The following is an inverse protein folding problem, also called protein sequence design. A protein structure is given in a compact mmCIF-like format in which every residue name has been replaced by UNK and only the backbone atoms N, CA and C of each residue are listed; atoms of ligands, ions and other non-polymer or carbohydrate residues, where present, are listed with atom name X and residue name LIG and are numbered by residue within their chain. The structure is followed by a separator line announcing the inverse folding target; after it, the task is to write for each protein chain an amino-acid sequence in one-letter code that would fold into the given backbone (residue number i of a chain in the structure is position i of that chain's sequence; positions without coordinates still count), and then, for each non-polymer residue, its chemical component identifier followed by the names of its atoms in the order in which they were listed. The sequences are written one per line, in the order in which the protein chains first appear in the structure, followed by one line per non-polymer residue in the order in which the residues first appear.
data_IF_610205598986
#
_entry.id   IF_610205598986
#
_cell.length_a   1.000
_cell.length_b   1.000
_cell.length_c   1.000
_cell.angle_alpha   90.00
_cell.angle_beta   90.00
_cell.angle_gamma   90.00
#
_symmetry.space_group_name_H-M   'P 1'
#
loop_
_entity.id
_entity.type
_entity.pdbx_description
1 polymer ?
#
# COMPACT_ATOMS: atom_id res chain seq x y z
N UNK A 1 -10.42 -26.01 -29.30
CA UNK A 1 -9.54 -25.32 -28.20
C UNK A 1 -8.05 -24.88 -28.14
N UNK A 2 -7.35 -24.14 -27.26
CA UNK A 2 -6.53 -23.97 -27.06
C UNK A 2 -5.61 -24.24 -25.88
N UNK A 3 -4.61 -24.72 -25.84
CA UNK A 3 -3.77 -24.71 -24.52
C UNK A 3 -4.24 -23.91 -23.33
N UNK A 4 -5.27 -23.88 -22.64
CA UNK A 4 -5.63 -22.89 -21.71
C UNK A 4 -5.59 -23.08 -19.87
N UNK A 5 -4.91 -23.27 -19.43
CA UNK A 5 -5.28 -23.54 -17.77
C UNK A 5 -6.01 -23.07 -17.28
N UNK A 6 -6.85 -23.42 -16.21
CA UNK A 6 -7.20 -24.63 -15.56
C UNK A 6 -8.13 -25.57 -16.76
N UNK A 7 -8.72 -25.23 -18.10
CA UNK A 7 -10.01 -25.58 -18.95
C UNK A 7 -9.30 -26.34 -19.56
N UNK A 8 -7.92 -26.61 -20.26
CA UNK A 8 -7.56 -27.77 -21.04
C UNK A 8 -5.87 -27.37 -21.37
N UNK A 9 -5.33 -28.61 -21.15
CA UNK A 9 -4.13 -28.82 -21.18
C UNK A 9 -3.41 -29.93 -21.32
N UNK A 10 -2.54 -30.30 -21.65
CA UNK A 10 -1.41 -31.24 -21.93
C UNK A 10 -0.56 -31.81 -20.99
N UNK A 11 -0.80 -33.25 -20.26
CA UNK A 11 -0.26 -33.58 -19.20
C UNK A 11 0.87 -34.67 -20.37
N UNK A 12 2.09 -34.91 -19.73
CA UNK A 12 2.83 -36.19 -19.61
C UNK A 12 2.28 -37.50 -19.43
N UNK A 13 1.98 -38.30 -20.64
CA UNK A 13 1.07 -39.62 -20.18
C UNK A 13 2.27 -40.35 -21.22
N UNK A 14 3.36 -41.06 -20.31
CA UNK A 14 4.30 -42.34 -21.42
C UNK A 14 4.85 -41.52 -22.03
N UNK A 15 5.10 -41.85 -23.39
CA UNK A 15 5.41 -41.59 -24.70
C UNK A 15 4.61 -40.76 -25.06
N UNK A 16 3.60 -40.11 -25.01
CA UNK A 16 2.64 -38.68 -25.36
C UNK A 16 2.28 -38.03 -24.29
N UNK A 17 1.25 -37.45 -24.94
CA UNK A 17 0.82 -36.29 -24.29
C UNK A 17 -1.03 -36.72 -24.23
N UNK A 18 -1.40 -36.65 -22.68
CA UNK A 18 -2.58 -36.88 -22.71
C UNK A 18 -3.58 -35.23 -21.87
N UNK A 19 -4.56 -35.07 -22.99
CA UNK A 19 -5.25 -33.96 -22.40
C UNK A 19 -5.83 -33.91 -21.28
N UNK A 20 -5.91 -33.34 -20.23
CA UNK A 20 -6.80 -32.96 -19.20
C UNK A 20 -7.35 -31.70 -18.85
N UNK A 21 -8.01 -31.28 -17.81
CA UNK A 21 -8.33 -29.84 -17.68
C UNK A 21 -10.04 -29.87 -17.48
N UNK A 22 -10.44 -28.83 -17.10
CA UNK A 22 -12.00 -28.82 -16.52
C UNK A 22 -13.03 -28.90 -17.73
N UNK A 23 -12.93 -28.40 -18.67
CA UNK A 23 -13.18 -28.30 -19.81
C UNK A 23 -13.50 -30.37 -20.53
N UNK A 24 -11.94 -30.51 -20.25
CA UNK A 24 -12.41 -32.48 -20.90
C UNK A 24 -13.09 -32.82 -20.13
N UNK A 25 -12.79 -32.66 -18.62
CA UNK A 25 -13.99 -33.25 -17.55
C UNK A 25 -15.59 -33.10 -17.83
N UNK A 26 -15.92 -31.95 -18.86
CA UNK A 26 -17.04 -31.89 -18.97
C UNK A 26 -17.14 -32.66 -20.37
N UNK A 27 -16.56 -32.41 -21.31
CA UNK A 27 -17.22 -33.39 -22.15
C UNK A 27 -16.92 -34.93 -22.18
N UNK A 28 -16.13 -35.66 -21.13
CA UNK A 28 -16.27 -36.75 -20.82
C UNK A 28 -17.50 -37.09 -20.31
N UNK A 29 -17.79 -36.63 -19.31
CA UNK A 29 -19.43 -36.34 -18.60
C UNK A 29 -20.40 -36.53 -19.90
N UNK A 30 -20.13 -35.91 -20.73
CA UNK A 30 -21.11 -35.20 -21.84
C UNK A 30 -21.33 -36.56 -22.96
N UNK A 31 -19.90 -36.96 -22.96
CA UNK A 31 -19.64 -38.44 -23.63
C UNK A 31 -20.62 -39.50 -23.29
N UNK A 32 -20.62 -39.39 -22.11
CA UNK A 32 -20.77 -40.91 -20.71
C UNK A 32 -22.56 -40.83 -20.82
N UNK A 33 -22.75 -39.05 -20.62
CA UNK A 33 -24.40 -39.28 -20.55
C UNK A 33 -25.14 -39.16 -21.64
N UNK A 34 -24.64 -39.12 -22.67
CA UNK A 34 -25.26 -38.47 -24.48
C UNK A 34 -25.06 -39.71 -25.04
N UNK A 35 -23.23 -40.08 -24.80
CA UNK A 35 -23.28 -41.61 -25.96
C UNK A 35 -22.73 -40.56 -26.88
N UNK A 36 -21.99 -39.31 -27.16
CA UNK A 36 -21.50 -38.66 -28.33
C UNK A 36 -19.86 -39.08 -28.29
N UNK A 37 -19.14 -38.84 -29.30
CA UNK A 37 -18.08 -39.26 -29.48
C UNK A 37 -17.57 -37.89 -29.62
N UNK A 38 -16.32 -37.13 -29.26
CA UNK A 38 -16.20 -36.29 -29.45
C UNK A 38 -14.72 -36.17 -29.73
N UNK A 39 -14.27 -35.55 -31.03
CA UNK A 39 -12.78 -35.31 -31.80
C UNK A 39 -12.21 -33.96 -31.39
N UNK A 40 -10.88 -33.78 -30.37
CA UNK A 40 -10.48 -32.53 -29.85
C UNK A 40 -9.60 -31.97 -30.86
N UNK A 41 -9.56 -30.67 -31.16
CA UNK A 41 -8.75 -29.58 -31.97
C UNK A 41 -8.52 -29.00 -31.38
N UNK A 42 -6.95 -29.05 -31.68
CA UNK A 42 -6.60 -27.60 -31.14
C UNK A 42 -6.81 -25.85 -32.24
N UNK A 43 -6.49 -25.13 -31.54
CA UNK A 43 -6.37 -23.88 -32.09
C UNK A 43 -5.10 -23.10 -32.57
N UNK A 44 -4.87 -23.18 -33.81
CA UNK A 44 -3.23 -23.00 -34.13
C UNK A 44 -3.17 -21.24 -33.67
N UNK A 45 -4.20 -20.58 -33.71
CA UNK A 45 -3.65 -19.21 -34.12
C UNK A 45 -3.93 -18.58 -32.15
N UNK A 46 -3.85 -19.75 -31.07
CA UNK A 46 -4.16 -19.11 -29.88
C UNK A 46 -5.14 -18.73 -29.35
N UNK A 47 -6.55 -18.23 -30.40
CA UNK A 47 -6.90 -16.53 -30.47
C UNK A 47 -8.54 -17.26 -30.20
N UNK A 48 -9.50 -16.73 -29.38
CA UNK A 48 -10.67 -16.95 -29.36
C UNK A 48 -12.00 -16.53 -29.89
N UNK A 49 -10.85 -15.88 -30.84
CA UNK A 49 -12.43 -14.69 -32.58
C UNK A 49 -12.40 -13.28 -31.64
N UNK A 50 -12.09 -12.51 -32.69
CA UNK A 50 -12.85 -10.99 -33.03
C UNK A 50 -13.25 -10.67 -34.07
N UNK A 51 -14.05 -9.91 -33.85
CA UNK A 51 -15.09 -9.59 -35.38
C UNK A 51 -14.03 -9.05 -36.42
N UNK A 52 -13.67 -8.94 -37.36
CA UNK A 52 -12.90 -8.58 -38.30
C UNK A 52 -13.72 -7.68 -39.02
N UNK A 53 -12.77 -6.57 -40.02
CA UNK A 53 -13.85 -5.54 -40.31
C UNK A 53 -14.50 -5.75 -41.91
N UNK A 54 -14.44 -7.14 -42.38
CA UNK A 54 -14.81 -8.18 -43.27
C UNK A 54 -16.33 -8.41 -42.94
N UNK A 55 -16.56 -8.67 -41.66
CA UNK A 55 -17.71 -9.08 -41.22
C UNK A 55 -17.28 -10.91 -40.69
N UNK A 56 -16.20 -11.34 -40.89
CA UNK A 56 -16.28 -12.34 -40.02
C UNK A 56 -15.16 -12.54 -38.79
N UNK A 57 -15.56 -13.61 -38.20
CA UNK A 57 -14.48 -13.90 -36.74
C UNK A 57 -13.09 -14.26 -37.35
N UNK A 58 -12.23 -14.34 -36.58
CA UNK A 58 -10.96 -15.08 -36.45
C UNK A 58 -11.55 -16.54 -35.10
N UNK A 59 -10.29 -16.72 -34.87
CA UNK A 59 -9.69 -17.89 -33.92
C UNK A 59 -11.23 -18.72 -34.19
N UNK A 60 -11.65 -19.47 -32.62
CA UNK A 60 -12.05 -20.43 -32.67
C UNK A 60 -13.64 -19.80 -33.15
N UNK A 61 -14.05 -18.73 -32.81
CA UNK A 61 -15.26 -18.11 -33.43
C UNK A 61 -15.13 -17.77 -35.11
N UNK A 62 -14.15 -17.49 -35.91
CA UNK A 62 -13.76 -18.18 -37.07
C UNK A 62 -14.42 -19.51 -37.86
N UNK A 63 -13.43 -20.81 -36.63
CA UNK A 63 -14.29 -22.11 -37.11
C UNK A 63 -15.09 -22.00 -37.10
N UNK A 64 -16.26 -21.94 -36.05
CA UNK A 64 -17.45 -21.71 -35.58
C UNK A 64 -18.18 -21.49 -36.52
N UNK A 65 -18.00 -19.93 -37.32
CA UNK A 65 -18.55 -19.53 -38.42
C UNK A 65 -18.60 -20.45 -39.74
N UNK A 66 -17.05 -21.22 -40.07
CA UNK A 66 -16.99 -21.31 -41.10
C UNK A 66 -17.63 -23.31 -41.05
N UNK A 67 -17.87 -23.48 -40.11
CA UNK A 67 -18.41 -25.16 -39.88
C UNK A 67 -17.44 -25.56 -39.82
N UNK A 68 -15.91 -25.57 -39.72
CA UNK A 68 -15.01 -26.59 -39.70
C UNK A 68 -15.20 -27.34 -37.76
N UNK A 69 -15.86 -26.36 -36.87
CA UNK A 69 -16.08 -27.39 -35.70
C UNK A 69 -17.63 -26.75 -35.41
N UNK A 70 -17.70 -27.98 -34.29
CA UNK A 70 -18.98 -27.79 -34.02
C UNK A 70 -19.09 -27.29 -32.34
N UNK A 71 -18.32 -27.57 -31.22
CA UNK A 71 -18.76 -26.98 -30.35
C UNK A 71 -16.88 -26.34 -30.03
N UNK A 72 -17.31 -25.26 -29.16
CA UNK A 72 -15.79 -24.60 -28.96
C UNK A 72 -16.22 -23.93 -27.47
N UNK A 73 -14.91 -23.81 -26.95
CA UNK A 73 -14.91 -23.07 -25.52
C UNK A 73 -14.07 -22.57 -24.55
N UNK A 74 -14.24 -22.82 -23.54
CA UNK A 74 -15.19 -22.18 -22.55
C UNK A 74 -15.27 -20.87 -23.05
N UNK A 75 -15.91 -20.12 -23.39
CA UNK A 75 -16.26 -18.79 -23.48
C UNK A 75 -16.99 -17.78 -23.00
N UNK A 76 -17.39 -16.52 -22.45
CA UNK A 76 -18.16 -15.73 -22.49
C UNK A 76 -19.14 -15.45 -23.80
N UNK A 77 -20.21 -15.39 -23.42
CA UNK A 77 -21.37 -14.83 -24.17
C UNK A 77 -21.34 -13.56 -24.61
N UNK A 78 -21.86 -12.81 -25.93
CA UNK A 78 -21.75 -11.53 -25.92
C UNK A 78 -22.84 -11.38 -27.49
N UNK A 79 -23.24 -9.97 -27.29
CA UNK A 79 -24.14 -9.81 -28.88
C UNK A 79 -23.65 -10.02 -30.32
N UNK A 80 -22.44 -9.85 -30.72
CA UNK A 80 -21.84 -9.65 -31.39
C UNK A 80 -21.27 -11.31 -31.63
N UNK A 81 -20.83 -12.32 -30.79
CA UNK A 81 -20.77 -13.59 -30.83
C UNK A 81 -21.82 -14.39 -30.88
N UNK A 82 -22.89 -13.90 -30.29
CA UNK A 82 -24.61 -14.70 -31.02
C UNK A 82 -24.43 -14.33 -31.83
N UNK A 83 -24.43 -13.92 -33.04
CA UNK A 83 -24.17 -13.61 -34.53
C UNK A 83 -24.06 -14.84 -35.13
N UNK A 84 -23.11 -15.65 -34.63
CA UNK A 84 -22.26 -16.82 -35.34
C UNK A 84 -22.00 -17.89 -34.51
N UNK A 85 -22.35 -18.22 -33.34
CA UNK A 85 -22.43 -18.87 -32.58
C UNK A 85 -23.93 -19.03 -31.60
N UNK A 86 -24.09 -20.63 -31.31
CA UNK A 86 -25.37 -20.43 -29.94
C UNK A 86 -24.70 -20.63 -28.85
N UNK A 87 -25.18 -20.14 -27.61
CA UNK A 87 -24.77 -20.47 -26.42
C UNK A 87 -24.89 -21.58 -25.63
N UNK A 88 -24.56 -22.40 -25.31
CA UNK A 88 -25.00 -23.61 -24.04
C UNK A 88 -25.21 -22.68 -22.68
N UNK A 89 -26.01 -23.83 -21.63
CA UNK A 89 -26.36 -23.27 -20.37
C UNK A 89 -24.86 -23.16 -20.01
N UNK A 90 -24.78 -22.05 -18.91
CA UNK A 90 -23.18 -22.02 -18.04
C UNK A 90 -22.69 -23.07 -17.41
N UNK A 91 -21.58 -23.11 -17.32
CA UNK A 91 -20.64 -24.24 -16.49
C UNK A 91 -20.29 -23.27 -15.33
N UNK A 92 -20.18 -22.16 -15.34
CA UNK A 92 -19.59 -21.73 -13.59
C UNK A 92 -19.67 -19.95 -14.28
N UNK A 93 -19.07 -19.75 -13.29
CA UNK A 93 -19.18 -18.08 -13.41
C UNK A 93 -17.40 -17.46 -13.68
N UNK A 94 -17.06 -17.01 -14.26
CA UNK A 94 -16.23 -15.36 -14.15
C UNK A 94 -15.94 -14.44 -13.77
N UNK A 95 -14.73 -14.19 -13.26
CA UNK A 95 -14.28 -12.94 -12.54
C UNK A 95 -13.27 -12.28 -13.38
N UNK A 96 -12.93 -10.90 -13.63
CA UNK A 96 -11.32 -10.75 -13.99
C UNK A 96 -10.10 -10.69 -12.46
N UNK A 97 -9.22 -10.85 -13.07
CA UNK A 97 -8.31 -10.73 -12.01
C UNK A 97 -7.41 -9.84 -12.42
N UNK A 98 -6.85 -8.74 -11.66
CA UNK A 98 -5.48 -8.32 -12.47
C UNK A 98 -3.99 -9.01 -11.93
N UNK A 99 -3.39 -8.85 -12.56
CA UNK A 99 -1.77 -9.50 -12.05
C UNK A 99 -1.29 -8.81 -11.99
N UNK A 100 -0.70 -8.09 -10.88
CA UNK A 100 0.06 -6.99 -10.78
C UNK A 100 1.54 -7.10 -9.70
N UNK A 101 2.90 -6.49 -10.24
CA UNK A 101 3.70 -6.76 -9.16
C UNK A 101 3.15 -6.44 -8.09
N UNK A 102 4.36 -7.46 -6.83
CA UNK A 102 4.35 -6.44 -5.86
C UNK A 102 5.86 -5.58 -5.82
N UNK A 103 5.27 -4.37 -4.67
CA UNK A 103 6.58 -3.66 -4.56
C UNK A 103 6.30 -3.67 -2.64
N UNK A 104 7.54 -4.24 -2.49
CA UNK A 104 7.65 -3.76 -1.01
C UNK A 104 7.13 -2.93 -0.92
N UNK A 105 6.46 -2.75 0.41
CA UNK A 105 6.16 -0.84 0.56
C UNK A 105 7.18 0.00 1.11
N UNK A 106 7.46 0.65 -0.19
CA UNK A 106 8.82 1.68 0.17
C UNK A 106 8.64 2.21 1.67
N UNK A 107 9.78 1.72 2.29
CA UNK A 107 9.70 2.24 3.78
C UNK A 107 9.86 3.64 4.03
N UNK A 108 9.12 4.25 3.90
CA UNK A 108 9.48 5.99 3.89
C UNK A 108 10.04 5.86 5.05
N UNK A 109 11.66 7.09 5.11
CA UNK A 109 12.08 7.18 6.29
C UNK A 109 11.54 7.82 6.91
N UNK A 110 10.60 8.58 6.71
CA UNK A 110 9.92 9.24 8.06
C UNK A 110 8.54 8.81 8.53
N UNK A 111 8.49 7.33 8.16
CA UNK A 111 7.45 6.68 8.55
C UNK A 111 7.01 6.79 9.95
N UNK A 112 7.85 7.07 11.41
CA UNK A 112 7.40 7.37 12.40
C UNK A 112 6.63 8.76 12.72
N UNK A 113 6.97 9.99 11.67
CA UNK A 113 6.26 10.99 11.71
C UNK A 113 4.68 10.77 11.15
N UNK A 114 4.73 9.92 10.34
CA UNK A 114 3.18 9.68 9.59
C UNK A 114 2.28 8.65 10.47
N UNK A 115 3.17 8.33 11.39
CA UNK A 115 1.89 7.16 12.40
C UNK A 115 1.20 7.97 13.18
N UNK A 116 1.22 9.15 13.71
CA UNK A 116 -0.15 10.00 13.89
C UNK A 116 -0.23 11.37 12.68
N UNK A 117 -1.55 11.30 12.66
CA UNK A 117 -2.07 12.49 11.57
C UNK A 117 -1.94 13.62 12.02
N UNK A 118 -1.86 14.64 10.72
CA UNK A 118 -1.16 16.06 11.50
C UNK A 118 -1.86 16.53 12.29
N UNK A 119 -3.19 16.12 12.11
CA UNK A 119 -4.28 17.01 12.92
C UNK A 119 -4.11 16.37 14.44
N UNK A 120 -3.57 15.13 15.19
CA UNK A 120 -3.04 14.95 16.28
C UNK A 120 -1.98 15.34 16.96
N UNK A 121 -0.65 15.97 16.01
CA UNK A 121 0.62 16.56 16.26
C UNK A 121 0.12 17.81 16.60
N UNK A 122 -0.76 18.45 15.78
CA UNK A 122 -1.51 19.86 15.81
C UNK A 122 -1.91 19.91 17.01
N UNK A 123 -2.93 18.78 18.25
CA UNK A 123 -4.25 18.43 19.04
C UNK A 123 -2.63 18.38 20.44
N UNK A 124 -1.63 17.47 19.67
CA UNK A 124 -0.19 17.87 21.21
C UNK A 124 0.33 19.04 21.36
N UNK A 125 0.59 19.82 20.49
CA UNK A 125 1.30 21.27 20.59
C UNK A 125 0.40 21.81 21.13
N UNK A 126 -0.89 22.01 20.50
CA UNK A 126 -1.62 22.70 21.52
C UNK A 126 -2.56 22.66 22.95
N UNK A 127 -2.35 21.22 23.39
CA UNK A 127 -2.08 20.89 24.80
C UNK A 127 -1.14 20.83 25.58
N UNK A 128 -0.20 20.96 24.89
CA UNK A 128 1.19 21.58 25.72
C UNK A 128 1.28 22.76 26.06
N UNK A 129 1.04 23.86 24.85
CA UNK A 129 0.64 25.25 25.01
C UNK A 129 -0.38 25.88 26.42
N UNK A 130 -1.36 25.03 26.13
CA UNK A 130 -2.18 25.19 27.09
C UNK A 130 -2.06 24.48 27.94
N UNK A 131 -1.61 23.76 28.61
CA UNK A 131 -1.16 23.40 30.17
C UNK A 131 0.26 24.37 30.20
N UNK A 132 1.21 24.71 29.56
CA UNK A 132 2.08 25.37 29.88
C UNK A 132 1.69 26.92 30.08
N UNK A 133 0.51 27.48 29.99
CA UNK A 133 -0.18 28.37 29.86
C UNK A 133 -0.88 28.06 31.31
N UNK A 134 -1.31 27.58 31.71
CA UNK A 134 -2.41 27.19 32.88
C UNK A 134 -1.09 27.23 33.48
N UNK A 135 -0.32 26.79 34.20
CA UNK A 135 0.72 26.57 34.81
C UNK A 135 1.69 28.08 35.05
N UNK A 136 1.71 28.97 33.82
CA UNK A 136 2.14 30.41 33.76
C UNK A 136 1.18 31.07 35.11
N UNK A 137 0.21 31.05 34.62
CA UNK A 137 -0.93 31.42 35.14
C UNK A 137 -1.60 31.22 36.93
N UNK A 138 -0.97 29.88 37.18
CA UNK A 138 -0.71 29.15 38.62
C UNK A 138 0.42 30.03 39.45
N UNK A 139 1.45 29.84 38.49
CA UNK A 139 2.57 31.12 38.94
C UNK A 139 2.12 31.96 39.45
N UNK A 140 1.83 33.18 38.44
CA UNK A 140 1.18 34.44 38.56
C UNK A 140 0.39 34.81 39.09
N UNK A 141 -0.35 33.89 39.47
CA UNK A 141 -1.42 34.51 40.73
C UNK A 141 -0.86 33.71 42.32
N UNK A 142 0.06 33.07 42.04
CA UNK A 142 0.95 32.21 44.26
C UNK A 142 2.12 33.06 44.12
N UNK A 143 2.52 33.34 43.27
CA UNK A 143 3.87 33.30 43.67
C UNK A 143 4.08 34.86 43.79
N UNK A 144 4.00 35.76 44.77
CA UNK A 144 4.26 37.35 44.85
C UNK A 144 6.06 36.73 45.22
N UNK A 145 6.43 37.71 43.95
CA UNK A 145 7.84 37.95 43.83
C UNK A 145 8.01 38.44 42.32
N UNK A 146 9.07 38.66 41.80
CA UNK A 146 9.50 39.22 40.82
C UNK A 146 8.72 39.00 39.40
N UNK A 147 8.33 39.78 38.73
CA UNK A 147 7.59 39.36 37.02
C UNK A 147 8.70 39.58 36.50
N UNK A 148 8.96 37.79 36.14
CA UNK A 148 9.31 37.59 34.88
C UNK A 148 8.63 37.97 33.43
N UNK A 149 9.58 37.69 32.60
CA UNK A 149 8.97 38.48 31.57
C UNK A 149 7.94 37.22 31.13
N UNK A 150 5.97 37.46 30.71
CA UNK A 150 5.49 36.69 30.79
C UNK A 150 5.82 35.33 29.46
N UNK A 151 6.48 35.97 28.19
CA UNK A 151 6.83 35.11 27.12
C UNK A 151 7.98 33.95 28.15
N UNK A 152 9.31 34.50 28.48
CA UNK A 152 10.18 33.68 29.23
C UNK A 152 9.55 33.20 29.91
N UNK A 153 8.22 33.18 30.56
CA UNK A 153 8.04 31.91 31.92
C UNK A 153 6.90 31.06 30.97
N UNK A 154 6.13 31.32 30.30
CA UNK A 154 6.04 30.49 28.80
C UNK A 154 6.38 29.69 28.11
N UNK A 155 7.60 30.20 27.94
CA UNK A 155 8.64 29.10 27.26
C UNK A 155 9.59 28.22 28.18
N UNK A 156 9.24 28.67 29.18
CA UNK A 156 10.27 27.76 30.19
C UNK A 156 9.12 27.19 30.26
N UNK A 157 7.94 27.06 31.26
CA UNK A 157 6.92 26.04 31.08
C UNK A 157 6.62 25.08 29.88
N UNK A 158 6.41 25.42 28.62
CA UNK A 158 6.67 24.68 27.39
C UNK A 158 7.86 23.82 27.22
N UNK A 159 8.85 24.56 27.88
CA UNK A 159 10.09 23.27 27.89
C UNK A 159 9.65 21.92 28.86
N UNK A 160 9.41 22.47 30.36
CA UNK A 160 9.07 21.16 31.20
C UNK A 160 8.19 20.61 30.39
N UNK A 161 7.03 21.06 29.97
CA UNK A 161 5.98 20.32 29.55
C UNK A 161 6.24 19.15 28.54
N UNK A 162 7.14 19.58 27.35
CA UNK A 162 7.91 18.98 26.47
C UNK A 162 8.62 18.16 26.77
N UNK A 163 9.85 18.37 27.46
CA UNK A 163 10.61 17.51 27.79
C UNK A 163 10.00 16.07 28.20
N UNK A 164 8.96 16.57 29.41
CA UNK A 164 8.11 15.47 30.45
C UNK A 164 7.30 14.57 29.31
N UNK A 165 6.72 14.92 28.45
CA UNK A 165 5.88 14.15 27.18
C UNK A 165 7.23 12.93 26.58
N UNK A 166 8.43 13.57 26.28
CA UNK A 166 9.71 12.70 25.79
C UNK A 166 9.92 11.49 27.19
N UNK A 167 9.77 11.74 28.24
CA UNK A 167 9.84 10.79 29.64
C UNK A 167 11.48 11.41 30.07
N UNK A 168 11.82 12.92 29.58
CA UNK A 168 12.57 13.41 30.64
C UNK A 168 12.43 14.41 31.79
N UNK A 169 13.02 14.45 32.44
CA UNK A 169 13.00 15.65 33.41
C UNK A 169 14.09 16.81 32.69
N UNK A 170 13.23 18.12 32.85
CA UNK A 170 13.69 18.72 32.09
C UNK A 170 14.90 19.20 32.64
N UNK A 171 15.63 18.91 32.86
CA UNK A 171 17.14 19.39 33.83
C UNK A 171 16.76 20.46 34.82
N UNK A 172 18.07 21.30 34.75
CA UNK A 172 18.28 21.88 36.03
C UNK A 172 16.73 23.13 36.12
N UNK A 173 16.45 23.79 34.72
CA UNK A 173 15.30 24.56 34.25
C UNK A 173 14.09 24.24 34.86
N UNK A 174 14.01 22.74 34.74
CA UNK A 174 12.83 22.31 35.16
C UNK A 174 12.70 22.13 36.92
N UNK A 175 13.78 21.91 37.31
CA UNK A 175 14.31 21.68 38.46
C UNK A 175 13.82 23.33 39.85
N UNK A 176 14.09 24.63 38.97
CA UNK A 176 13.77 26.28 39.17
C UNK A 176 12.34 25.92 39.00
N UNK A 177 11.71 25.99 38.14
CA UNK A 177 10.74 26.24 37.08
C UNK A 177 9.36 25.47 38.35
N UNK A 178 9.52 24.37 38.74
CA UNK A 178 8.69 23.20 39.42
C UNK A 178 8.87 23.68 41.14
N UNK A 179 10.00 23.99 41.99
CA UNK A 179 10.57 24.35 42.82
C UNK A 179 9.65 25.02 43.31
N UNK A 180 8.96 26.53 43.04
CA UNK A 180 8.37 27.36 43.44
C UNK A 180 6.57 27.02 43.27
N UNK A 181 6.35 26.07 42.82
CA UNK A 181 4.86 25.67 42.54
C UNK A 181 4.53 23.98 42.77
N UNK A 182 5.43 23.23 43.25
CA UNK A 182 5.81 21.95 43.56
C UNK A 182 4.37 21.50 44.55
N UNK A 183 4.55 22.37 45.51
CA UNK A 183 3.50 22.20 46.81
C UNK A 183 2.15 22.94 46.58
N UNK A 184 1.74 23.28 45.50
CA UNK A 184 0.27 23.77 45.46
C UNK A 184 -0.49 22.44 44.70
N UNK A 185 -1.46 22.56 45.60
CA UNK A 185 -2.39 21.25 45.34
C UNK A 185 -2.94 21.40 43.85
N UNK A 186 -3.35 22.64 43.47
CA UNK A 186 -3.65 22.95 41.95
C UNK A 186 -2.35 22.50 40.67
N UNK A 187 -1.44 23.09 41.12
CA UNK A 187 -0.22 22.21 40.23
C UNK A 187 -0.46 20.67 39.92
N UNK A 188 -0.21 20.08 40.90
CA UNK A 188 -0.63 18.44 41.22
C UNK A 188 -1.30 18.11 40.67
N UNK A 189 -2.29 18.70 40.56
CA UNK A 189 -3.58 17.87 39.64
C UNK A 189 -3.46 18.26 38.16
N UNK A 190 -2.97 19.74 37.84
CA UNK A 190 -2.55 20.28 36.60
C UNK A 190 -1.30 18.75 35.96
N UNK A 191 -0.49 18.60 36.71
CA UNK A 191 0.56 17.41 36.63
C UNK A 191 0.13 16.26 36.49
N UNK A 192 -0.58 16.12 37.24
CA UNK A 192 -1.41 14.21 37.32
C UNK A 192 -2.25 14.29 36.00
N UNK A 193 -2.92 15.37 35.85
CA UNK A 193 -3.76 15.47 34.25
C UNK A 193 -3.28 15.62 33.12
N UNK A 194 -1.89 16.24 33.52
CA UNK A 194 -0.87 16.27 32.19
C UNK A 194 -0.38 14.71 31.92
N UNK A 195 0.59 14.09 32.90
CA UNK A 195 0.65 12.92 33.15
C UNK A 195 -0.14 11.77 32.40
N UNK A 196 -1.08 11.60 33.34
CA UNK A 196 -1.99 10.39 32.74
C UNK A 196 -3.25 10.69 31.41
N UNK A 197 -3.33 11.96 31.33
CA UNK A 197 -3.93 12.10 29.69
C UNK A 197 -3.25 11.94 28.97
N UNK A 198 -2.66 13.28 28.32
CA UNK A 198 -1.97 13.40 26.82
C UNK A 198 -0.66 12.35 27.17
N UNK A 199 0.46 12.13 28.12
CA UNK A 199 1.67 11.91 28.35
C UNK A 199 1.28 10.51 27.96
N UNK A 200 0.98 9.53 29.04
CA UNK A 200 0.10 8.15 29.03
C UNK A 200 -0.20 8.01 27.55
N UNK A 201 -1.31 8.43 27.05
CA UNK A 201 -2.02 8.20 25.86
C UNK A 201 -1.14 8.60 24.81
N UNK A 202 -0.58 9.36 24.50
CA UNK A 202 0.37 9.45 23.20
C UNK A 202 1.36 8.68 23.12
N UNK A 203 1.97 8.79 24.02
CA UNK A 203 3.05 7.45 23.95
C UNK A 203 2.98 5.97 23.79
N UNK A 204 1.76 5.58 24.59
CA UNK A 204 1.77 4.16 24.38
C UNK A 204 0.92 3.93 23.10
N UNK A 205 0.22 4.83 22.54
CA UNK A 205 -0.47 4.77 21.52
C UNK A 205 0.77 4.93 20.31
N UNK A 206 1.49 5.72 20.27
CA UNK A 206 2.25 5.66 19.54
C UNK A 206 3.34 4.66 19.49
N UNK A 207 3.65 4.18 20.69
CA UNK A 207 4.72 2.61 20.66
C UNK A 207 3.68 1.58 20.33
N UNK A 208 2.43 1.37 20.53
CA UNK A 208 1.99 0.35 19.49
C UNK A 208 1.74 0.00 18.33
N UNK A 209 1.56 1.57 17.48
CA UNK A 209 1.39 2.16 16.47
C UNK A 209 2.94 1.89 15.32
N UNK A 210 3.91 2.24 16.11
CA UNK A 210 5.37 1.65 15.75
C UNK A 210 5.14 0.36 15.62
N UNK A 211 4.85 -0.48 16.30
CA UNK A 211 4.77 -2.24 16.47
C UNK A 211 4.42 -2.72 16.14
N UNK A 212 3.27 -2.31 15.61
CA UNK A 212 2.28 -3.01 14.96
C UNK A 212 2.85 -2.63 13.63
N UNK A 213 2.97 -1.27 12.62
CA UNK A 213 3.80 -1.20 11.60
C UNK A 213 4.88 -1.53 11.02
N UNK A 214 5.63 -2.01 12.34
CA UNK A 214 6.99 -2.92 11.97
C UNK A 214 6.35 -4.39 11.65
N UNK A 215 5.90 -4.98 12.68
CA UNK A 215 5.64 -6.00 12.58
C UNK A 215 4.73 -7.16 11.57
N UNK A 216 4.24 -5.84 10.88
CA UNK A 216 3.85 -6.44 9.39
C UNK A 216 4.58 -5.78 8.37
N UNK A 217 5.55 -6.69 7.42
CA UNK A 217 6.10 -6.39 6.29
C UNK A 217 4.98 -6.28 5.14
N UNK A 218 4.41 -5.47 5.43
CA UNK A 218 3.57 -4.88 3.61
C UNK A 218 3.87 -4.79 2.51
N UNK A 219 4.18 -6.08 1.85
CA UNK A 219 4.10 -6.15 0.50
C UNK A 219 2.11 -5.30 0.05
N UNK A 220 2.82 -4.86 -0.67
CA UNK A 220 1.58 -3.81 -1.24
C UNK A 220 1.16 -4.15 -3.16
N UNK A 221 -0.07 -4.30 -3.74
CA UNK A 221 0.23 -4.67 -4.77
C UNK A 221 0.63 -3.42 -5.70
N UNK A 222 0.90 -2.99 -7.00
CA UNK A 222 1.48 -1.53 -7.62
C UNK A 222 0.10 -1.38 -7.78
N UNK A 223 -0.64 -1.60 -8.00
CA UNK A 223 -2.49 -1.50 -8.54
C UNK A 223 -3.26 -2.61 -7.75
N UNK A 224 -4.13 -2.02 -7.25
CA UNK A 224 -5.33 -3.18 -6.35
C UNK A 224 -6.59 -3.11 -6.91
N UNK A 225 -6.81 -1.88 -7.61
CA UNK A 225 -8.22 -1.63 -8.41
C UNK A 225 -8.52 -1.17 -9.63
N UNK A 226 -9.38 -1.19 -10.50
CA UNK A 226 -9.15 -0.20 -11.65
C UNK A 226 -9.18 1.55 -11.56
N UNK A 227 -9.59 1.68 -10.29
CA UNK A 227 -9.83 2.89 -10.29
C UNK A 227 -8.41 3.69 -9.81
N UNK A 228 -7.44 2.86 -9.09
CA UNK A 228 -6.21 3.16 -9.24
C UNK A 228 -5.33 3.34 -10.44
N UNK A 229 -5.94 2.30 -11.16
CA UNK A 229 -5.52 1.95 -12.63
C UNK A 229 -5.44 3.53 -13.16
N UNK A 230 -6.76 4.13 -13.16
CA UNK A 230 -7.10 5.43 -13.61
C UNK A 230 -6.11 6.74 -13.67
N UNK A 231 -5.99 6.36 -12.31
CA UNK A 231 -5.06 7.46 -11.22
C UNK A 231 -3.63 7.18 -12.01
N UNK A 232 -3.25 6.41 -12.09
CA UNK A 232 -1.62 5.61 -12.36
C UNK A 232 -1.79 5.78 -13.91
N UNK A 233 -1.05 6.37 -14.60
CA UNK A 233 -0.68 6.84 -16.21
C UNK A 233 0.63 5.98 -16.31
N UNK A 234 1.85 5.68 -15.44
CA UNK A 234 2.93 4.94 -15.32
C UNK A 234 3.44 4.09 -15.38
N UNK A 235 1.65 2.85 -15.71
CA UNK A 235 1.89 1.58 -15.51
C UNK A 235 0.85 1.35 -17.05
N UNK A 236 1.12 0.38 -18.01
CA UNK A 236 0.55 -0.18 -18.79
C UNK A 236 -0.10 -1.37 -18.73
N UNK A 237 -1.51 -1.07 -18.95
CA UNK A 237 -2.90 -2.25 -18.80
C UNK A 237 -2.34 -2.97 -20.55
N UNK A 238 -2.42 -4.27 -19.80
CA UNK A 238 -2.30 -5.27 -21.10
C UNK A 238 -3.32 -6.10 -20.78
N UNK A 239 -4.14 -6.69 -22.07
CA UNK A 239 -5.54 -7.31 -22.54
C UNK A 239 -5.04 -8.55 -23.28
N UNK A 240 -5.68 -9.42 -23.36
CA UNK A 240 -5.55 -10.17 -24.54
C UNK A 240 -6.41 -9.95 -25.79
N UNK A 241 -6.00 -9.94 -26.91
CA UNK A 241 -6.77 -9.57 -28.22
C UNK A 241 -7.80 -10.44 -28.65
N UNK A 242 -8.72 -10.25 -28.66
CA UNK A 242 -10.39 -11.00 -28.61
C UNK A 242 -11.12 -11.89 -27.96
N UNK A 243 -10.53 -11.58 -26.77
CA UNK A 243 -11.04 -12.13 -25.18
C UNK A 243 -12.23 -11.10 -24.91
N UNK A 244 -13.18 -12.19 -23.75
CA UNK A 244 -14.16 -11.59 -23.05
C UNK A 244 -13.81 -10.25 -22.42
N UNK A 245 -12.36 -9.90 -21.77
CA UNK A 245 -11.91 -8.51 -21.05
C UNK A 245 -11.92 -7.53 -22.68
N UNK A 246 -11.61 -7.83 -23.50
CA UNK A 246 -11.48 -6.63 -24.73
C UNK A 246 -13.15 -6.34 -24.83
N UNK A 247 -13.98 -7.04 -25.08
CA UNK A 247 -15.38 -6.38 -25.61
C UNK A 247 -15.77 -5.58 -23.98
N UNK A 248 -15.90 -6.55 -22.84
CA UNK A 248 -16.20 -5.60 -21.82
C UNK A 248 -15.55 -4.02 -21.70
N UNK A 249 -14.56 -4.07 -21.83
CA UNK A 249 -14.15 -2.53 -22.28
C UNK A 249 -14.32 -1.77 -23.34
N UNK A 250 -14.49 -2.41 -23.83
CA UNK A 250 -15.18 -1.56 -25.55
C UNK A 250 -16.86 -1.51 -25.04
N UNK A 251 -17.43 -2.11 -24.74
CA UNK A 251 -18.83 -1.55 -24.17
C UNK A 251 -18.98 -1.06 -22.79
N UNK A 252 -18.01 -0.73 -22.26
CA UNK A 252 -18.18 0.27 -20.85
C UNK A 252 -17.95 1.59 -20.76
N UNK A 253 -18.55 2.04 -21.10
CA UNK A 253 -18.47 3.94 -21.05
C UNK A 253 -17.86 4.50 -19.72
N UNK A 254 -17.60 4.10 -18.71
CA UNK A 254 -16.86 4.84 -17.61
C UNK A 254 -15.71 4.25 -17.75
N UNK A 255 -15.40 3.00 -18.38
CA UNK A 255 -13.41 2.62 -18.45
C UNK A 255 -13.12 3.42 -20.56
N UNK A 256 -13.59 3.74 -20.50
CA UNK A 256 -13.54 4.40 -21.98
C UNK A 256 -11.91 4.81 -22.02
N UNK A 257 -11.46 5.58 -21.02
CA UNK A 257 -10.25 6.19 -21.31
C UNK A 257 -9.49 5.41 -21.04
N UNK A 258 -9.32 4.14 -20.03
CA UNK A 258 -9.03 3.01 -20.14
C UNK A 258 -8.41 2.33 -21.52
N UNK A 259 -9.43 1.74 -21.97
CA UNK A 259 -9.98 1.03 -23.25
C UNK A 259 -9.00 2.33 -24.40
N UNK A 260 -9.05 3.20 -24.29
CA UNK A 260 -7.73 3.87 -25.61
C UNK A 260 -6.72 3.68 -24.78
N UNK A 261 -5.89 3.80 -23.88
CA UNK A 261 -4.54 3.47 -23.65
C UNK A 261 -4.60 1.67 -23.77
N UNK A 262 -5.47 1.12 -23.49
CA UNK A 262 -4.92 -0.66 -24.07
C UNK A 262 -5.33 -1.01 -25.43
N UNK A 263 -5.68 -0.02 -26.25
CA UNK A 263 -5.95 -0.11 -27.58
C UNK A 263 -4.62 -1.00 -28.09
N UNK A 264 -3.74 -0.64 -27.86
CA UNK A 264 -2.06 -0.51 -28.51
C UNK A 264 -1.20 -1.96 -28.08
N UNK A 265 -1.57 -1.79 -26.99
CA UNK A 265 -0.71 -2.90 -26.37
C UNK A 265 -1.37 -4.00 -26.04
N UNK A 266 -1.93 -4.80 -26.87
CA UNK A 266 -2.86 -6.14 -26.49
C UNK A 266 -1.99 -7.24 -27.33
N UNK A 267 -2.24 -8.62 -26.52
CA UNK A 267 -1.18 -9.76 -26.56
C UNK A 267 -1.72 -10.18 -26.94
N UNK A 268 -1.35 -11.79 -27.93
CA UNK A 268 -1.66 -12.92 -28.15
C UNK A 268 -1.57 -13.85 -27.20
N UNK A 269 -2.27 -14.83 -26.28
CA UNK A 269 -1.75 -16.15 -25.22
C UNK A 269 -1.16 -17.49 -25.51
N UNK A 270 0.52 -16.53 -26.80
CA UNK A 270 0.82 -17.38 -26.64
C UNK A 270 2.09 -17.41 -25.13
N UNK A 271 2.80 -18.49 -25.46
CA UNK A 271 3.26 -18.71 -24.01
C UNK A 271 4.48 -17.75 -23.84
N UNK A 272 4.84 -17.59 -24.94
CA UNK A 272 6.54 -16.84 -24.86
C UNK A 272 6.15 -15.31 -24.52
N UNK A 273 4.69 -14.81 -25.23
CA UNK A 273 4.27 -13.26 -24.41
C UNK A 273 3.77 -13.38 -23.82
N UNK A 274 3.02 -14.30 -23.13
CA UNK A 274 2.65 -14.22 -21.66
C UNK A 274 4.22 -14.48 -20.58
N UNK A 275 5.21 -14.95 -21.41
CA UNK A 275 6.18 -14.94 -20.33
C UNK A 275 7.21 -13.55 -20.24
N UNK A 276 7.12 -13.09 -21.66
CA UNK A 276 7.91 -11.58 -21.62
C UNK A 276 7.03 -10.52 -20.79
N UNK A 277 5.51 -10.59 -20.58
CA UNK A 277 4.56 -9.76 -20.39
C UNK A 277 4.84 -10.08 -18.71
N UNK A 278 4.84 -11.35 -17.86
CA UNK A 278 4.64 -11.46 -16.96
C UNK A 278 6.90 -10.96 -16.06
N UNK A 279 7.48 -10.80 -17.07
CA UNK A 279 8.80 -9.93 -16.44
C UNK A 279 8.76 -8.53 -16.40
N UNK A 280 7.33 -8.16 -17.32
CA UNK A 280 7.75 -6.70 -17.12
C UNK A 280 6.69 -6.55 -16.64
N UNK A 281 5.89 -7.09 -15.77
CA UNK A 281 5.10 -7.16 -14.36
C UNK A 281 5.76 -6.63 -13.11
N UNK A 282 6.83 -7.83 -13.31
CA UNK A 282 7.27 -7.43 -11.69
C UNK A 282 8.33 -6.55 -11.42
N UNK A 283 8.46 -5.60 -13.12
CA UNK A 283 9.20 -4.90 -12.96
C UNK A 283 8.55 -3.74 -12.71
N UNK A 284 7.12 -3.81 -12.41
CA UNK A 284 6.04 -2.96 -11.78
C UNK A 284 5.84 -1.71 -13.13
N UNK A 285 6.10 -1.91 -14.54
CA UNK A 285 5.88 -1.33 -15.43
C UNK A 285 4.60 -1.69 -16.28
N UNK A 286 3.92 -2.80 -16.76
CA UNK A 286 3.10 -3.48 -16.87
C UNK A 286 2.18 -4.00 -15.94
N UNK A 287 0.69 -4.63 -16.22
CA UNK A 287 -0.21 -5.11 -15.52
C UNK A 287 -1.40 -6.33 -16.34
N UNK A 288 -1.65 -6.99 -16.05
CA UNK A 288 -2.31 -7.67 -16.76
C UNK A 288 -3.41 -8.26 -16.41
N UNK A 289 -4.73 -7.85 -17.20
CA UNK A 289 -6.20 -7.74 -17.05
C UNK A 289 -7.04 -9.41 -17.73
N UNK A 290 -7.13 -10.39 -17.23
CA UNK A 290 -7.26 -11.69 -17.10
C UNK A 290 -8.22 -12.00 -16.72
N UNK A 291 -9.00 -13.76 -17.27
CA UNK A 291 -9.86 -14.17 -16.12
C UNK A 291 -9.20 -14.58 -14.65
N UNK A 292 -9.76 -14.51 -13.78
CA UNK A 292 -9.08 -14.82 -12.76
C UNK A 292 -8.67 -16.20 -11.69
N UNK A 293 -9.69 -17.03 -12.39
CA UNK A 293 -9.01 -18.51 -12.57
C UNK A 293 -7.73 -18.57 -13.24
N UNK A 294 -7.66 -17.52 -14.18
CA UNK A 294 -6.33 -18.09 -15.50
C UNK A 294 -5.42 -17.06 -14.67
N UNK A 295 -5.95 -16.16 -14.50
CA UNK A 295 -4.75 -15.31 -13.40
C UNK A 295 -3.64 -16.07 -12.19
N UNK A 296 -4.91 -16.67 -11.66
CA UNK A 296 -3.92 -17.42 -10.50
C UNK A 296 -3.08 -19.15 -11.06
N UNK A 297 -3.37 -19.25 -12.38
CA UNK A 297 -2.59 -20.61 -12.54
C UNK A 297 -1.63 -19.59 -13.11
N UNK A 298 -1.53 -18.93 -14.19
CA UNK A 298 -0.31 -18.22 -14.60
C UNK A 298 0.70 -17.64 -13.38
N UNK A 299 0.05 -16.99 -12.62
CA UNK A 299 1.25 -16.85 -11.32
C UNK A 299 1.25 -18.13 -10.61
N UNK A 300 0.70 -18.93 -10.45
CA UNK A 300 1.16 -20.26 -9.87
C UNK A 300 2.21 -21.18 -10.80
N UNK A 301 2.32 -21.15 -12.03
CA UNK A 301 3.11 -21.47 -12.64
C UNK A 301 4.83 -20.66 -12.42
N UNK A 302 4.04 -19.57 -13.36
CA UNK A 302 5.40 -18.52 -13.01
C UNK A 302 5.94 -18.54 -11.67
N UNK A 303 5.73 -18.37 -10.24
CA UNK A 303 5.87 -18.61 -8.78
C UNK A 303 6.74 -20.41 -8.96
N UNK A 304 5.90 -21.09 -9.33
CA UNK A 304 6.39 -22.47 -9.08
C UNK A 304 7.74 -22.58 -9.30
N UNK A 305 7.96 -22.46 -11.22
CA UNK A 305 9.08 -22.17 -11.77
C UNK A 305 10.24 -21.15 -11.14
N UNK A 306 9.97 -20.20 -10.63
CA UNK A 306 11.16 -18.97 -9.92
C UNK A 306 11.39 -19.42 -8.68
N UNK A 307 10.55 -19.79 -7.93
CA UNK A 307 10.79 -20.02 -6.79
C UNK A 307 10.48 -18.53 -5.72
N UNK A 308 9.75 -17.53 -6.66
CA UNK A 308 9.78 -15.90 -6.07
C UNK A 308 8.47 -15.29 -6.06
N UNK A 309 8.03 -14.86 -4.72
CA UNK A 309 7.07 -14.13 -5.10
C UNK A 309 6.47 -12.81 -5.28
N UNK A 310 6.98 -12.49 -6.35
CA UNK A 310 7.15 -10.90 -6.43
C UNK A 310 5.94 -10.22 -7.50
N UNK A 311 4.80 -11.32 -7.75
CA UNK A 311 3.48 -11.03 -8.29
C UNK A 311 2.65 -11.35 -7.26
N UNK A 312 0.87 -10.86 -7.47
CA UNK A 312 -0.13 -11.17 -7.17
C UNK A 312 -1.09 -11.08 -7.83
N UNK A 313 -2.11 -11.68 -7.67
CA UNK A 313 -3.43 -11.42 -8.18
C UNK A 313 -4.47 -10.76 -7.46
N UNK A 314 -4.92 -9.47 -8.13
CA UNK A 314 -6.29 -9.21 -7.27
C UNK A 314 -7.55 -9.17 -8.40
N UNK A 315 -8.83 -9.56 -7.37
CA UNK A 315 -10.31 -9.65 -7.80
C UNK A 315 -10.65 -8.70 -8.06
N UNK A 316 -11.05 -8.31 -9.33
CA UNK A 316 -11.90 -7.27 -9.85
C UNK A 316 -13.62 -7.54 -9.97
N UNK A 317 -14.14 -6.84 -9.48
CA UNK A 317 -15.73 -6.67 -9.34
C UNK A 317 -16.44 -5.87 -10.71
N UNK A 318 -15.27 -5.80 -11.62
CA UNK A 318 -15.88 -5.38 -13.35
C UNK A 318 -15.88 -6.60 -14.04
N UNK A 319 -16.71 -6.45 -14.71
CA UNK A 319 -17.95 -7.80 -16.17
C UNK A 319 -17.81 -9.43 -15.77
N UNK A 320 -18.42 -9.30 -14.69
CA UNK A 320 -18.87 -10.85 -14.37
C UNK A 320 -19.55 -11.22 -15.04
N UNK A 321 -19.40 -12.31 -15.55
CA UNK A 321 -20.38 -13.34 -16.67
C UNK A 321 -20.11 -14.79 -16.57
N UNK A 322 -20.86 -14.84 -17.60
CA UNK A 322 -20.80 -16.59 -16.94
C UNK A 322 -19.75 -17.30 -18.06
N UNK A 323 -19.43 -18.47 -18.03
CA UNK A 323 -18.30 -19.77 -18.61
C UNK A 323 -19.57 -20.21 -19.63
N UNK A 324 -19.16 -20.42 -21.25
CA UNK A 324 -20.32 -20.97 -21.18
C UNK A 324 -19.58 -21.87 -22.25
N UNK A 325 -20.57 -22.89 -23.30
CA UNK A 325 -19.85 -23.28 -24.84
C UNK A 325 -20.40 -22.53 -26.06
N UNK A 326 -19.46 -22.29 -26.90
CA UNK A 326 -20.13 -22.12 -28.54
C UNK A 326 -20.50 -23.02 -28.87
N UNK A 327 -21.68 -23.40 -29.46
CA UNK A 327 -21.89 -24.39 -30.36
C UNK A 327 -22.57 -24.13 -31.63
N UNK A 328 -22.18 -24.26 -32.94
CA UNK A 328 -22.16 -24.18 -34.16
C UNK A 328 -23.73 -23.94 -34.76
N UNK A 329 -24.04 -22.97 -35.28
CA UNK A 329 -25.27 -22.57 -35.95
C UNK A 329 -25.77 -23.97 -37.00
N UNK A 330 -26.88 -24.45 -36.49
CA UNK A 330 -27.12 -25.04 -37.59
C UNK A 330 -27.17 -26.93 -37.11
N UNK A 331 -26.68 -26.92 -35.46
CA UNK A 331 -27.46 -28.16 -34.61
C UNK A 331 -28.79 -28.23 -34.22
N UNK A 332 -29.63 -29.29 -34.66
CA UNK A 332 -30.79 -29.40 -33.99
C UNK A 332 -31.05 -29.20 -32.67
N UNK A 333 -32.05 -27.99 -32.51
CA UNK A 333 -32.30 -27.74 -31.08
C UNK A 333 -32.89 -29.28 -30.12
N UNK A 334 -32.85 -30.22 -30.71
CA UNK A 334 -33.12 -30.81 -29.62
C UNK A 334 -31.91 -31.56 -28.77
N UNK A 335 -30.64 -31.52 -30.15
CA UNK A 335 -29.35 -32.16 -29.65
C UNK A 335 -29.08 -30.59 -28.14
N UNK A 336 -29.11 -29.64 -28.76
CA UNK A 336 -28.67 -28.44 -27.88
C UNK A 336 -29.50 -28.65 -26.25
N UNK A 337 -31.10 -29.12 -26.43
CA UNK A 337 -31.34 -28.83 -25.29
C UNK A 337 -30.82 -30.23 -24.50
N UNK A 338 -30.79 -31.45 -25.24
CA UNK A 338 -30.12 -32.60 -24.13
C UNK A 338 -28.90 -32.12 -23.89
N UNK A 339 -28.31 -31.39 -24.66
CA UNK A 339 -26.55 -30.88 -23.68
C UNK A 339 -26.59 -29.63 -22.35
N UNK A 340 -27.80 -28.93 -22.87
CA UNK A 340 -27.83 -27.87 -22.10
C UNK A 340 -28.67 -28.64 -20.40
N UNK A 341 -29.37 -29.30 -20.58
CA UNK A 341 -30.00 -30.11 -19.38
C UNK A 341 -29.28 -31.00 -19.05
N UNK A 342 -27.75 -31.24 -19.71
CA UNK A 342 -26.96 -32.03 -18.63
C UNK A 342 -26.00 -31.27 -18.28
N UNK A 343 -25.82 -30.55 -19.20
CA UNK A 343 -24.92 -29.27 -18.12
C UNK A 343 -25.13 -28.56 -16.96
N UNK A 344 -26.38 -28.61 -16.83
CA UNK A 344 -27.44 -27.74 -15.68
C UNK A 344 -27.50 -29.11 -14.55
N UNK A 345 -27.13 -30.24 -14.70
CA UNK A 345 -26.79 -30.95 -13.98
C UNK A 345 -25.72 -31.14 -13.57
N UNK A 346 -24.74 -30.85 -13.84
CA UNK A 346 -23.35 -30.99 -13.95
C UNK A 346 -22.90 -30.12 -12.96
N UNK A 347 -23.84 -28.27 -13.18
CA UNK A 347 -23.75 -27.47 -12.56
C UNK A 347 -24.16 -27.48 -11.00
N UNK A 348 -25.47 -28.06 -10.90
CA UNK A 348 -26.35 -27.96 -9.82
C UNK A 348 -25.51 -29.12 -9.01
N UNK A 349 -25.01 -29.98 -9.35
CA UNK A 349 -24.04 -31.34 -8.83
C UNK A 349 -22.93 -30.45 -8.30
N UNK A 350 -22.60 -29.41 -8.49
CA UNK A 350 -20.84 -28.83 -8.18
C UNK A 350 -20.07 -29.56 -8.79
N UNK A 351 -19.95 -30.21 -9.66
CA UNK A 351 -18.98 -30.92 -10.72
C UNK A 351 -17.79 -30.47 -10.91
N UNK A 352 -18.28 -29.54 -11.53
CA UNK A 352 -17.48 -27.94 -12.09
C UNK A 352 -16.45 -27.18 -11.00
N UNK A 353 -17.06 -27.28 -10.20
CA UNK A 353 -16.47 -26.18 -8.69
C UNK A 353 -15.33 -27.29 -8.08
N UNK A 354 -15.92 -28.81 -8.00
CA UNK A 354 -14.47 -30.19 -7.81
C UNK A 354 -13.66 -30.29 -8.72
N UNK A 355 -13.74 -30.23 -10.20
CA UNK A 355 -12.86 -30.58 -11.39
C UNK A 355 -12.50 -29.09 -10.98
N UNK A 356 -12.55 -27.62 -11.27
CA UNK A 356 -11.72 -26.70 -10.68
C UNK A 356 -10.67 -26.72 -9.69
N UNK A 357 -11.41 -27.27 -8.52
CA UNK A 357 -10.04 -27.91 -7.28
C UNK A 357 -9.37 -28.51 -7.27
N UNK A 358 -9.49 -29.78 -8.41
CA UNK A 358 -8.26 -30.60 -8.41
C UNK A 358 -7.46 -30.04 -9.43
N UNK A 359 -8.07 -29.26 -10.08
CA UNK A 359 -6.70 -28.78 -11.18
C UNK A 359 -5.81 -27.67 -10.71
N UNK A 360 -6.49 -26.70 -9.54
CA UNK A 360 -6.15 -26.14 -9.11
C UNK A 360 -5.09 -26.19 -8.43
N UNK A 361 -3.89 -25.79 -8.20
CA UNK A 361 -2.23 -25.77 -7.80
C UNK A 361 -2.52 -25.26 -6.55
N UNK A 362 -2.68 -26.05 -5.24
CA UNK A 362 -2.55 -25.48 -3.77
C UNK A 362 -1.74 -24.54 -3.67
N UNK A 363 -1.96 -23.29 -4.62
CA UNK A 363 -1.50 -21.60 -4.36
C UNK A 363 -0.84 -21.22 -3.08
N UNK A 364 -1.15 -21.36 -2.21
CA UNK A 364 -1.12 -21.15 -0.67
C UNK A 364 0.32 -20.93 -0.19
N UNK A 365 1.47 -21.71 -0.81
CA UNK A 365 3.13 -20.81 -1.06
C UNK A 365 3.13 -19.21 -0.94
N UNK A 366 2.70 -18.70 -1.92
CA UNK A 366 2.31 -17.28 -2.02
C UNK A 366 1.46 -16.33 -1.67
N UNK A 367 -0.33 -17.07 -1.89
CA UNK A 367 -1.42 -16.22 -1.11
C UNK A 367 -1.16 -17.05 0.46
N UNK A 368 -0.74 -17.51 1.20
CA UNK A 368 -0.33 -17.39 2.35
C UNK A 368 0.25 -15.77 2.84
N UNK A 369 -0.55 -14.98 3.21
CA UNK A 369 -0.17 -13.98 4.06
C UNK A 369 1.35 -14.45 4.75
N UNK A 370 2.66 -13.85 4.22
CA UNK A 370 4.12 -13.80 4.39
C UNK A 370 4.13 -14.47 5.76
N UNK A 371 4.23 -16.19 6.09
CA UNK A 371 4.68 -16.53 7.41
C UNK A 371 5.19 -15.22 8.42
N UNK A 372 4.96 -15.32 9.71
CA UNK A 372 4.68 -14.64 10.88
C UNK A 372 6.48 -14.45 11.44
N UNK A 373 7.30 -14.21 10.02
CA UNK A 373 9.07 -14.19 10.36
C UNK A 373 9.00 -12.80 10.25
N UNK A 374 9.30 -12.22 11.35
CA UNK A 374 9.70 -10.69 12.17
C UNK A 374 10.52 -10.85 11.30
N UNK A 375 10.89 -10.07 9.61
CA UNK A 375 12.36 -9.49 9.53
C UNK A 375 12.54 -8.64 10.65
N UNK A 376 14.07 -8.69 10.78
CA UNK A 376 14.93 -7.93 11.49
C UNK A 376 14.87 -6.58 10.82
N UNK A 377 14.74 -5.51 12.20
CA UNK A 377 14.89 -4.13 11.38
C UNK A 377 16.02 -3.40 10.80
N UNK A 378 15.81 -3.13 9.11
CA UNK A 378 17.22 -2.71 8.89
C UNK A 378 17.54 -1.02 9.27
N UNK A 379 18.83 -0.72 8.91
CA UNK A 379 19.50 0.73 9.05
C UNK A 379 18.37 1.25 7.83
N UNK A 380 18.44 0.88 7.07
CA UNK A 380 17.10 1.92 6.26
C UNK A 380 15.70 2.15 6.62
N UNK A 381 15.10 1.96 7.72
CA UNK A 381 14.09 1.78 8.68
C UNK A 381 14.06 3.01 9.33
N UNK A 382 15.51 3.04 10.05
CA UNK A 382 15.62 4.17 11.18
C UNK A 382 16.53 5.57 10.37
N UNK A 383 16.95 5.27 9.35
CA UNK A 383 17.29 6.32 8.70
C UNK A 383 17.42 7.60 8.93
N UNK A 384 15.70 8.03 8.69
CA UNK A 384 15.64 9.15 9.14
C UNK A 384 15.53 9.96 10.21
N UNK A 385 15.48 8.81 11.22
CA UNK A 385 15.92 9.26 12.92
C UNK A 385 17.15 9.77 12.68
N UNK A 386 18.25 9.19 12.53
CA UNK A 386 19.35 9.76 12.37
C UNK A 386 19.90 10.91 11.64
N UNK A 387 18.96 10.84 10.08
CA UNK A 387 19.00 12.19 9.56
C UNK A 387 18.32 13.47 10.63
N UNK A 388 17.37 13.42 11.12
CA UNK A 388 16.77 14.66 11.98
C UNK A 388 17.62 14.83 12.83
N UNK A 389 18.43 13.32 13.75
CA UNK A 389 19.49 14.05 14.90
C UNK A 389 20.88 14.59 13.93
N UNK A 390 21.29 14.40 12.77
CA UNK A 390 22.14 14.71 12.04
C UNK A 390 21.98 16.49 12.12
N UNK A 391 20.65 16.88 11.67
CA UNK A 391 20.23 18.22 10.99
C UNK A 391 20.28 18.95 12.56
N UNK A 392 19.47 18.53 13.33
CA UNK A 392 19.74 18.84 15.00
C UNK A 392 21.10 19.83 14.84
N UNK A 393 21.97 18.59 15.12
CA UNK A 393 23.76 19.22 15.62
C UNK A 393 23.70 20.14 14.63
N UNK A 394 24.04 20.06 13.72
CA UNK A 394 24.42 21.40 12.56
C UNK A 394 24.21 22.47 12.68
N UNK A 395 22.28 22.67 13.54
CA UNK A 395 21.44 23.79 13.55
C UNK A 395 22.14 24.68 14.84
N UNK A 396 22.43 23.24 16.10
CA UNK A 396 22.78 23.83 16.95
C UNK A 396 24.30 24.05 16.61
N UNK A 397 25.22 23.98 15.81
CA UNK A 397 26.31 24.27 15.94
C UNK A 397 26.13 25.90 14.97
N UNK A 398 25.13 25.63 13.91
CA UNK A 398 24.99 26.98 13.49
C UNK A 398 24.90 28.33 14.77
N UNK A 399 23.46 27.88 15.35
CA UNK A 399 23.62 28.62 16.69
C UNK A 399 24.50 29.49 17.41
N UNK A 400 25.34 28.32 17.69
CA UNK A 400 26.26 28.37 18.75
C UNK A 400 27.56 29.13 17.85
N UNK A 401 27.37 29.39 16.15
CA UNK A 401 28.56 30.23 15.63
C UNK A 401 27.58 31.91 15.88
N UNK A 402 26.49 32.08 15.58
CA UNK A 402 25.43 33.26 15.73
C UNK A 402 26.05 33.66 16.97
N UNK A 403 25.35 32.97 18.20
CA UNK A 403 26.15 33.17 19.46
C UNK A 403 27.48 33.82 20.01
N UNK A 404 28.32 33.08 19.36
CA UNK A 404 29.53 33.24 19.43
C UNK A 404 30.03 34.95 18.90
N UNK A 405 29.34 35.20 17.89
CA UNK A 405 29.05 36.04 17.30
C UNK A 405 28.71 37.19 17.47
N UNK A 406 27.86 37.43 17.82
CA UNK A 406 27.59 38.22 18.47
C UNK A 406 27.34 38.94 20.13
N UNK A 407 28.27 37.49 20.68
CA UNK A 407 28.63 38.21 21.64
C UNK A 407 30.39 39.03 21.71
N UNK A 408 30.96 38.60 20.87
CA UNK A 408 32.10 39.16 20.12
C UNK A 408 31.32 40.69 19.70
N UNK A 409 30.44 41.00 18.98
CA UNK A 409 29.85 42.36 18.46
C UNK A 409 29.72 42.82 19.61
N UNK A 410 29.16 42.59 20.72
CA UNK A 410 28.50 43.09 22.63
C UNK A 410 30.00 43.35 22.97
N UNK A 411 31.20 42.37 22.99
CA UNK A 411 31.99 42.54 23.33
C UNK A 411 33.04 43.78 23.15
N UNK A 412 33.12 44.01 21.49
CA UNK A 412 34.12 44.93 20.61
C UNK A 412 32.91 46.58 21.15
N UNK A 413 31.78 46.30 20.93
CA UNK A 413 30.92 47.59 21.02
C UNK A 413 30.87 47.76 22.83
N UNK A 414 31.25 47.20 23.70
CA UNK A 414 31.62 47.58 25.29
C UNK A 414 32.80 48.26 24.95
N UNK A 415 33.96 47.71 24.40
CA UNK A 415 35.69 48.17 24.59
C UNK A 415 35.40 49.38 23.50
N UNK A 416 34.76 49.66 22.83
CA UNK A 416 34.63 51.48 21.95
C UNK A 416 34.04 52.07 22.71
N UNK A 417 32.95 51.95 23.28
CA UNK A 417 32.06 52.37 24.36
C UNK A 417 33.17 53.37 25.72
N UNK A 418 34.31 52.52 26.15
CA UNK A 418 35.25 52.40 27.23
C UNK A 418 36.15 53.45 26.70
N UNK A 419 36.63 52.88 25.74
CA UNK A 419 38.19 53.82 25.00
C UNK A 419 37.23 55.55 24.96
N UNK A 420 35.93 55.69 24.61
CA UNK A 420 35.26 56.99 24.18
C UNK A 420 35.58 57.58 26.08
N UNK A 421 35.16 57.30 27.08
CA UNK A 421 35.17 57.53 28.48
C UNK A 421 36.81 58.20 28.93
N UNK A 422 37.66 57.88 28.53
CA UNK A 422 38.90 57.87 29.38
C UNK A 422 39.91 59.41 28.88
N UNK A 423 38.92 60.27 28.87
CA UNK A 423 39.74 61.73 28.96
C UNK A 423 39.10 62.75 29.87
N UNK A 424 39.53 62.38 31.10
CA UNK A 424 39.63 63.63 32.54
C UNK A 424 40.98 63.29 33.01
N UNK A 425 41.64 64.14 33.38
CA UNK A 425 42.93 64.02 34.24
C UNK A 425 42.78 64.11 35.51
N UNK A 426 43.16 63.76 36.44
CA UNK A 426 43.62 63.34 37.81
C UNK A 426 42.90 64.48 38.58
N UNK A 427 42.07 64.61 40.05
CA UNK A 427 42.57 65.13 41.13
C UNK A 427 42.37 64.89 42.41
N UNK A 428 43.32 65.43 43.04
CA UNK A 428 43.55 64.63 44.33
C UNK A 428 42.82 63.80 45.27
N UNK A 429 43.77 63.11 45.94
CA UNK A 429 43.38 62.20 46.89
C UNK A 429 42.97 63.22 48.58
N UNK A 430 42.02 62.99 48.92
CA UNK A 430 41.46 63.09 50.33
C UNK A 430 40.85 61.70 50.80
N UNK A 431 41.82 60.94 51.44
CA UNK A 431 41.17 59.81 52.69
C UNK A 431 40.15 60.05 53.39
N UNK A 432 39.23 59.86 53.56
CA UNK A 432 38.39 59.44 54.57
C UNK A 432 37.49 57.92 54.77
N UNK A 433 38.04 57.42 55.79
CA UNK A 433 37.42 55.84 56.15
C UNK A 433 36.43 55.94 56.79
N UNK A 434 35.16 55.51 56.10
CA UNK A 434 34.13 54.73 56.94
C UNK A 434 33.26 53.56 56.23
N UNK A 435 33.55 52.82 55.42
CA UNK A 435 32.83 51.22 54.99
C UNK A 435 33.88 50.03 55.06
N UNK A 436 34.70 50.14 56.02
CA UNK A 436 35.30 48.42 56.11
C UNK A 436 35.16 48.49 57.12
N UNK A 437 33.88 48.16 57.68
CA UNK A 437 33.54 47.18 58.67
C UNK A 437 31.84 46.35 58.44
N UNK A 438 31.46 45.46 57.87
CA UNK A 438 30.42 44.99 57.87
C UNK A 438 30.53 43.15 57.01
N UNK A 439 31.69 42.66 57.03
CA UNK A 439 31.85 41.69 56.09
C UNK A 439 32.48 40.43 56.63
N UNK A 440 31.97 40.55 58.26
CA UNK A 440 32.50 39.21 58.66
C UNK A 440 31.61 39.14 59.89
N UNK A 441 30.55 39.16 59.50
CA UNK A 441 30.00 37.99 61.19
C UNK A 441 28.63 37.23 60.23
N UNK A 442 28.82 35.98 59.16
CA UNK A 442 27.62 35.18 59.14
C UNK A 442 28.46 33.87 58.96
N UNK A 443 29.87 33.11 59.46
CA UNK A 443 30.18 32.30 59.65
C UNK A 443 30.49 31.87 61.34
N UNK A 444 29.34 31.37 61.76
CA UNK A 444 29.23 30.48 62.49
C UNK A 444 27.92 30.86 63.28
N UNK A 445 26.72 29.85 63.27
CA UNK A 445 26.41 28.96 64.34
C UNK A 445 25.71 27.66 63.12
#
# INVERSE_FOLDING_TARGET
MFQWQPYAFDIPAGNGSKLDGVLKDVLDALSYSLKYQFEIQFQEDHQYGSLQPDGNFSGMFGALQRKDIDIAGPFVASEQRTRVAEFSNCLGFSKLGIITGVISSDRNIFLYANLFSWQVWLALLMTIIGVAFVAALIYNVTVDGWKDDQLSLLARYFWVFWSNLIGQDGGTTSHWALVNIWNLQSFRILLAAWLLGPVINSLFSYQGSITSTFAVSKMRPVVADLDELVEKTSVVPVVSKGSAVQICFMDSPEYAHLWKRMKNDRIVFSPEEVEETMKKIERGTHIMIIDYIYALTVVSDYVKRRGICSVQVEELRFCQNFITLGIRKGIPLKTIKKINTRLTYIMQAKLTDRWVNRVFPNYTHCTKQPQEGVNPLSITDILGGFLIWGIGIICSLVLLLIEIFENKRAKRKKRDNSSSATFVAPYEQKTDAKYRHRFMSYCSR
#
